data_IF_460393992300
#
_entry.id   IF_460393992300
#
_cell.length_a   1.000
_cell.length_b   1.000
_cell.length_c   1.000
_cell.angle_alpha   90.00
_cell.angle_beta   90.00
_cell.angle_gamma   90.00
#
_symmetry.space_group_name_H-M   'P 1'
#
loop_
_entity.id
_entity.type
_entity.pdbx_description
1 polymer ?
#
# COMPACT_ATOMS: atom_id res chain seq x y z
N UNK A 1 -3.60 38.24 26.52
CA UNK A 1 -3.86 36.74 26.09
C UNK A 1 -4.99 37.02 24.72
N UNK A 2 -4.13 36.88 23.51
CA UNK A 2 -5.24 37.32 22.35
C UNK A 2 -5.40 36.17 21.85
N UNK A 3 -6.92 35.40 22.17
CA UNK A 3 -7.05 33.91 21.49
C UNK A 3 -6.99 33.70 19.80
N UNK A 4 -5.51 33.50 19.40
CA UNK A 4 -5.69 32.74 17.89
C UNK A 4 -6.99 32.03 17.26
N UNK A 5 -7.60 32.42 16.89
CA UNK A 5 -8.85 31.65 16.10
C UNK A 5 -7.99 31.13 15.04
N UNK A 6 -7.58 29.32 15.26
CA UNK A 6 -7.90 28.20 14.16
C UNK A 6 -9.09 28.13 12.96
N UNK A 7 -8.64 28.96 11.88
CA UNK A 7 -9.28 28.87 10.71
C UNK A 7 -8.99 27.15 10.17
N UNK A 8 -10.34 26.39 10.63
CA UNK A 8 -10.74 25.25 10.37
C UNK A 8 -11.44 25.72 8.86
N UNK A 9 -10.65 24.81 8.02
CA UNK A 9 -10.66 24.88 6.18
C UNK A 9 -11.56 24.07 6.09
N UNK A 10 -12.99 23.69 6.44
CA UNK A 10 -13.32 22.28 5.80
C UNK A 10 -13.11 22.11 4.27
N UNK A 11 -12.67 21.03 3.65
CA UNK A 11 -12.25 20.75 2.66
C UNK A 11 -13.68 19.86 2.69
N UNK A 12 -14.69 20.61 1.51
CA UNK A 12 -15.75 20.17 1.14
C UNK A 12 -14.80 19.36 -0.17
N UNK A 13 -14.97 18.10 -0.53
CA UNK A 13 -15.15 17.12 -2.03
C UNK A 13 -16.17 17.54 -2.38
N UNK A 14 -16.28 18.79 -2.91
CA UNK A 14 -16.87 19.35 -4.35
C UNK A 14 -16.76 18.69 -5.47
N UNK A 15 -16.38 18.03 -6.16
CA UNK A 15 -16.56 17.81 -7.63
C UNK A 15 -17.57 18.78 -8.03
N UNK A 16 -17.30 20.00 -8.55
CA UNK A 16 -17.71 20.89 -9.70
C UNK A 16 -17.26 20.99 -11.30
N UNK A 17 -17.82 19.84 -11.46
CA UNK A 17 -17.88 19.77 -13.41
C UNK A 17 -18.82 20.42 -13.30
N UNK A 18 -18.55 21.22 -14.25
CA UNK A 18 -19.61 22.12 -15.34
C UNK A 18 -20.50 20.61 -15.87
N UNK A 19 -21.92 20.63 -16.06
CA UNK A 19 -22.91 19.68 -16.39
C UNK A 19 -22.35 19.86 -17.86
N UNK A 20 -21.82 19.35 -18.66
CA UNK A 20 -22.09 18.44 -19.79
C UNK A 20 -22.44 17.00 -19.43
N UNK A 21 -23.47 16.38 -20.18
CA UNK A 21 -23.64 15.41 -19.87
C UNK A 21 -22.42 14.30 -20.22
N UNK A 22 -22.29 13.81 -18.87
CA UNK A 22 -20.95 12.68 -19.08
C UNK A 22 -21.01 11.35 -19.79
N UNK A 23 -20.79 10.89 -20.86
CA UNK A 23 -20.82 9.58 -21.49
C UNK A 23 -19.88 8.52 -20.36
N UNK A 24 -20.75 7.26 -20.66
CA UNK A 24 -20.41 6.03 -19.75
C UNK A 24 -19.83 5.22 -21.12
N UNK A 25 -18.41 5.26 -21.28
CA UNK A 25 -17.91 4.06 -22.19
C UNK A 25 -17.36 2.55 -21.55
N UNK A 26 -17.15 2.00 -22.02
CA UNK A 26 -17.26 0.35 -21.37
C UNK A 26 -15.81 -0.12 -22.57
N UNK A 27 -14.67 0.07 -21.43
CA UNK A 27 -13.77 -1.44 -22.00
C UNK A 27 -14.35 -2.60 -22.23
N UNK A 28 -14.37 -3.65 -23.24
CA UNK A 28 -15.01 -4.76 -23.70
C UNK A 28 -13.63 -5.59 -23.87
N UNK A 29 -12.74 -5.34 -24.00
CA UNK A 29 -11.70 -6.59 -23.80
C UNK A 29 -10.04 -6.00 -23.50
N UNK A 30 -9.21 -7.16 -23.36
CA UNK A 30 -7.82 -6.93 -23.12
C UNK A 30 -6.76 -6.37 -23.81
N UNK A 31 -7.54 -6.16 -25.11
CA UNK A 31 -5.78 -5.55 -25.94
C UNK A 31 -5.81 -4.46 -25.93
N UNK A 32 -4.47 -4.01 -26.40
CA UNK A 32 -3.62 -3.06 -26.26
C UNK A 32 -4.13 -1.99 -27.08
N UNK A 33 -4.79 -2.54 -28.24
CA UNK A 33 -5.60 -0.83 -29.60
C UNK A 33 -6.57 -2.01 -30.01
N UNK A 34 -7.55 -0.81 -30.77
CA UNK A 34 -8.33 -1.30 -31.81
C UNK A 34 -9.96 -1.08 -30.74
N UNK A 35 -11.00 -1.48 -31.39
CA UNK A 35 -12.27 -1.35 -30.91
C UNK A 35 -12.17 -2.23 -29.58
N UNK A 36 -12.60 -1.41 -28.47
CA UNK A 36 -13.12 -2.27 -27.32
C UNK A 36 -12.16 -2.10 -26.08
N UNK A 37 -10.81 -1.61 -26.95
CA UNK A 37 -9.64 -1.55 -25.95
C UNK A 37 -10.02 -0.41 -25.06
N UNK A 38 -9.07 -0.51 -23.73
CA UNK A 38 -8.80 1.07 -23.22
C UNK A 38 -8.53 2.15 -23.97
N UNK A 39 -7.21 1.80 -24.76
CA UNK A 39 -7.04 2.95 -25.60
C UNK A 39 -7.15 3.19 -26.40
N UNK A 40 -8.38 2.90 -27.07
CA UNK A 40 -9.65 3.01 -28.26
C UNK A 40 -10.63 3.97 -27.27
N UNK A 41 -10.99 3.12 -25.93
CA UNK A 41 -11.95 4.35 -25.38
C UNK A 41 -10.85 5.46 -24.71
N UNK A 42 -10.16 5.90 -24.36
CA UNK A 42 -9.41 6.82 -24.15
C UNK A 42 -9.76 8.08 -25.05
N UNK A 43 -9.16 7.51 -26.60
CA UNK A 43 -9.79 8.03 -27.35
C UNK A 43 -10.87 8.88 -28.19
N UNK A 44 -11.75 7.81 -28.01
CA UNK A 44 -13.35 7.98 -27.97
C UNK A 44 -13.91 8.88 -27.18
N UNK A 45 -13.76 9.01 -25.57
CA UNK A 45 -13.61 9.62 -25.06
C UNK A 45 -13.79 10.88 -25.02
N UNK A 46 -14.75 12.10 -24.43
CA UNK A 46 -14.95 13.42 -24.34
C UNK A 46 -14.29 14.00 -23.21
N UNK A 47 -14.06 15.18 -22.69
CA UNK A 47 -13.39 15.71 -21.73
C UNK A 47 -14.29 15.95 -20.43
N UNK A 48 -14.08 15.05 -19.44
CA UNK A 48 -15.29 14.61 -18.50
C UNK A 48 -15.91 13.39 -18.17
N UNK A 49 -15.89 12.67 -19.42
CA UNK A 49 -16.75 11.21 -19.52
C UNK A 49 -16.15 10.02 -18.67
N UNK A 50 -16.69 9.56 -18.11
CA UNK A 50 -16.53 8.20 -17.50
C UNK A 50 -16.53 6.30 -18.29
N UNK A 51 -15.22 6.53 -17.93
CA UNK A 51 -14.67 4.67 -18.63
C UNK A 51 -15.13 3.65 -17.59
N UNK A 52 -15.80 2.49 -17.83
CA UNK A 52 -16.27 1.68 -17.27
C UNK A 52 -15.11 0.04 -18.12
N UNK A 53 -14.96 -1.17 -17.13
CA UNK A 53 -14.98 -1.85 -17.50
C UNK A 53 -16.01 -3.59 -17.49
N UNK A 54 -15.86 -3.58 -18.43
CA UNK A 54 -17.01 -5.07 -18.79
C UNK A 54 -16.65 -6.08 -17.66
N UNK A 55 -17.40 -6.92 -16.80
CA UNK A 55 -16.85 -8.06 -16.20
C UNK A 55 -16.08 -8.87 -16.26
N UNK A 56 -15.77 -9.10 -17.36
CA UNK A 56 -14.81 -10.49 -18.04
C UNK A 56 -13.27 -9.54 -17.85
N UNK A 57 -12.88 -8.28 -17.55
CA UNK A 57 -12.05 -7.63 -18.48
C UNK A 57 -11.35 -7.22 -17.19
N UNK A 58 -10.40 -8.30 -16.87
CA UNK A 58 -9.71 -8.17 -15.27
C UNK A 58 -8.06 -7.88 -15.37
N UNK A 59 -7.99 -7.56 -16.82
CA UNK A 59 -6.01 -6.96 -17.36
C UNK A 59 -6.68 -6.96 -18.45
N UNK A 60 -5.72 -5.14 -18.63
CA UNK A 60 -5.59 -4.79 -19.52
C UNK A 60 -3.36 -4.63 -20.35
N UNK A 61 -3.63 -5.44 -21.10
CA UNK A 61 -1.87 -5.50 -21.56
C UNK A 61 -1.53 -4.25 -22.67
N UNK A 62 -0.83 -3.75 -22.37
CA UNK A 62 -0.02 -2.25 -22.68
C UNK A 62 1.18 -2.89 -23.75
N UNK A 63 1.68 -2.93 -24.91
CA UNK A 63 2.08 -3.41 -25.68
C UNK A 63 3.17 -2.92 -26.92
N UNK A 64 2.28 -1.80 -27.23
CA UNK A 64 2.82 -0.67 -27.79
C UNK A 64 3.10 0.74 -27.42
N UNK A 65 2.78 1.06 -26.07
CA UNK A 65 3.33 1.99 -25.22
C UNK A 65 2.06 2.38 -24.56
N UNK A 66 2.64 3.40 -23.75
CA UNK A 66 1.96 4.63 -22.63
C UNK A 66 0.30 4.58 -22.94
N UNK A 67 -0.53 4.71 -22.15
CA UNK A 67 -1.67 5.40 -22.29
C UNK A 67 -1.85 6.72 -21.86
N UNK A 68 -1.63 7.43 -23.46
CA UNK A 68 -2.05 8.92 -23.36
C UNK A 68 -3.45 9.50 -23.10
N UNK A 69 -3.75 10.36 -21.90
CA UNK A 69 -4.47 10.95 -21.56
C UNK A 69 -4.29 12.30 -21.45
N UNK A 70 -5.16 13.19 -22.54
CA UNK A 70 -4.71 15.12 -21.92
C UNK A 70 -6.37 15.71 -21.80
N UNK A 71 -7.00 15.03 -21.56
CA UNK A 71 -8.84 15.70 -21.14
C UNK A 71 -9.21 15.09 -20.03
N UNK A 72 -9.91 15.56 -18.79
CA UNK A 72 -10.40 15.34 -17.99
C UNK A 72 -11.16 13.95 -17.97
N UNK A 73 -10.91 12.74 -17.41
CA UNK A 73 -11.51 11.43 -17.16
C UNK A 73 -11.41 10.16 -16.01
N UNK A 74 -12.58 10.01 -15.34
CA UNK A 74 -12.95 8.86 -14.48
C UNK A 74 -12.69 7.69 -15.24
N UNK A 75 -11.58 6.42 -14.82
CA UNK A 75 -11.46 5.71 -14.73
C UNK A 75 -11.91 4.84 -13.71
N UNK A 76 -13.14 4.24 -13.88
CA UNK A 76 -13.56 3.13 -12.76
C UNK A 76 -14.07 1.60 -13.07
N UNK A 77 -13.35 0.44 -12.26
CA UNK A 77 -13.80 -0.75 -12.19
C UNK A 77 -14.80 -1.39 -11.33
N UNK A 78 -15.97 -1.85 -11.36
CA UNK A 78 -16.21 -2.71 -9.94
C UNK A 78 -15.60 -3.61 -9.10
N UNK A 79 -14.29 -3.75 -9.87
CA UNK A 79 -13.44 -4.56 -8.85
C UNK A 79 -11.70 -4.54 -9.67
N UNK A 80 -10.77 -4.64 -8.93
CA UNK A 80 -9.39 -4.83 -9.22
C UNK A 80 -9.49 -4.99 -10.75
N UNK A 81 -9.14 -3.94 -11.67
CA UNK A 81 -8.39 -4.56 -13.03
C UNK A 81 -7.38 -3.74 -13.20
N UNK A 82 -6.20 -4.80 -13.46
CA UNK A 82 -4.72 -5.05 -13.66
C UNK A 82 -4.33 -4.45 -14.74
N UNK A 83 -4.31 -3.01 -14.72
CA UNK A 83 -3.47 -2.26 -16.48
C UNK A 83 -2.03 -2.42 -16.41
N UNK A 84 -1.37 -3.02 -17.17
CA UNK A 84 0.16 -3.45 -17.58
C UNK A 84 1.28 -3.30 -18.50
N UNK A 85 2.24 -2.79 -18.28
CA UNK A 85 3.10 -2.67 -19.41
C UNK A 85 3.50 -4.59 -19.59
N UNK A 86 3.43 -5.09 -20.77
CA UNK A 86 3.11 -6.46 -21.27
C UNK A 86 4.67 -6.55 -22.03
N UNK A 87 4.72 -5.92 -22.70
CA UNK A 87 5.89 -5.56 -23.87
C UNK A 87 7.21 -5.70 -22.99
N UNK A 88 8.63 -6.32 -24.09
CA UNK A 88 9.29 -6.43 -23.61
C UNK A 88 9.90 -4.48 -24.02
N UNK A 89 9.37 -4.02 -24.76
CA UNK A 89 10.16 -2.08 -24.45
C UNK A 89 9.51 -1.39 -23.54
N UNK A 90 10.43 -0.36 -23.07
CA UNK A 90 10.08 0.48 -22.08
C UNK A 90 9.72 1.45 -21.99
N UNK A 91 8.43 1.66 -21.29
CA UNK A 91 7.68 2.85 -21.04
C UNK A 91 6.74 2.35 -19.89
N UNK A 92 6.12 3.89 -19.71
CA UNK A 92 5.26 3.74 -18.43
C UNK A 92 3.65 3.57 -18.98
N UNK A 93 2.98 3.14 -17.46
CA UNK A 93 1.57 2.57 -17.94
C UNK A 93 0.91 4.01 -18.46
N UNK A 94 0.79 5.06 -17.99
CA UNK A 94 0.19 6.20 -17.96
C UNK A 94 0.83 7.68 -18.11
N UNK A 95 0.46 8.13 -19.16
CA UNK A 95 0.63 10.08 -18.85
C UNK A 95 -0.15 10.83 -19.13
N UNK A 96 -0.67 11.68 -18.39
CA UNK A 96 -1.38 12.69 -18.47
C UNK A 96 -0.48 14.16 -18.84
N UNK A 97 -0.95 14.41 -20.11
CA UNK A 97 -0.26 15.75 -20.74
C UNK A 97 -1.48 16.53 -21.73
N UNK A 98 -1.17 17.81 -21.61
CA UNK A 98 -1.83 19.15 -22.08
C UNK A 98 -1.84 20.48 -21.96
N UNK A 99 -2.68 20.98 -22.06
CA UNK A 99 -2.29 22.75 -21.56
C UNK A 99 -2.75 22.45 -20.39
N UNK A 100 -2.83 21.69 -19.56
CA UNK A 100 -3.26 22.16 -17.99
C UNK A 100 -4.33 21.79 -17.22
N UNK A 101 -4.25 21.84 -16.16
CA UNK A 101 -6.00 21.55 -15.06
C UNK A 101 -6.96 20.38 -15.41
N UNK A 102 -5.92 19.27 -15.87
CA UNK A 102 -6.35 17.73 -16.14
C UNK A 102 -7.06 17.00 -14.90
N UNK A 103 -8.00 16.66 -14.25
CA UNK A 103 -8.22 15.79 -13.20
C UNK A 103 -8.41 14.22 -14.36
N UNK A 104 -7.17 13.60 -13.21
CA UNK A 104 -7.27 11.65 -13.52
C UNK A 104 -8.08 11.48 -12.47
N UNK A 105 -9.52 10.56 -12.57
CA UNK A 105 -9.75 10.08 -11.39
C UNK A 105 -9.64 8.55 -11.58
N UNK A 106 -9.13 7.53 -10.86
CA UNK A 106 -9.06 6.27 -10.92
C UNK A 106 -9.47 5.83 -9.80
N UNK A 107 -9.98 4.76 -9.72
CA UNK A 107 -10.65 3.46 -9.17
C UNK A 107 -10.45 2.10 -9.26
N UNK A 108 -10.54 1.67 -8.19
CA UNK A 108 -10.66 0.05 -8.17
C UNK A 108 -9.43 -0.31 -9.37
N UNK A 109 -8.32 0.20 -9.65
CA UNK A 109 -7.33 -0.24 -10.42
C UNK A 109 -6.05 -0.74 -10.22
N UNK A 110 -5.38 -1.58 -10.88
CA UNK A 110 -3.82 -1.79 -10.68
C UNK A 110 -3.14 -1.46 -11.32
N UNK A 111 -2.14 -0.36 -11.19
CA UNK A 111 -0.98 -0.33 -12.76
C UNK A 111 0.25 -0.66 -11.92
N UNK A 112 0.56 -1.56 -12.93
CA UNK A 112 1.61 -2.94 -12.74
C UNK A 112 3.02 -2.51 -13.80
N UNK A 113 4.09 -2.68 -13.68
CA UNK A 113 5.16 -3.01 -14.19
C UNK A 113 5.53 -1.74 -15.20
N UNK A 114 5.10 -0.97 -15.16
CA UNK A 114 5.60 0.53 -15.82
C UNK A 114 7.49 0.55 -15.90
N UNK A 115 8.15 0.74 -16.86
CA UNK A 115 9.50 1.14 -16.52
C UNK A 115 9.67 1.64 -17.84
N UNK A 116 10.20 2.97 -17.32
CA UNK A 116 10.93 4.23 -18.29
C UNK A 116 12.03 4.17 -18.52
N UNK A 117 12.37 3.97 -19.83
CA UNK A 117 14.07 3.69 -20.47
C UNK A 117 15.06 4.98 -19.79
N UNK A 118 16.40 4.33 -19.89
CA UNK A 118 17.36 4.97 -19.75
C UNK A 118 16.93 5.92 -21.45
N UNK A 119 17.48 7.12 -21.17
CA UNK A 119 17.29 8.30 -21.79
C UNK A 119 15.82 8.68 -22.85
N UNK A 120 14.88 9.01 -21.76
CA UNK A 120 14.11 9.79 -22.55
C UNK A 120 13.77 11.33 -21.28
N UNK A 121 13.56 12.54 -22.36
CA UNK A 121 13.38 13.86 -21.48
C UNK A 121 12.55 13.82 -20.19
N UNK A 122 11.83 12.35 -20.24
CA UNK A 122 10.65 12.72 -18.96
C UNK A 122 10.38 11.16 -18.73
N UNK A 123 12.08 10.88 -17.84
CA UNK A 123 12.06 9.74 -17.06
C UNK A 123 10.73 9.39 -15.90
N UNK A 124 10.15 10.33 -15.48
CA UNK A 124 9.20 10.74 -14.17
C UNK A 124 7.96 9.91 -14.27
N UNK A 125 7.60 8.88 -13.31
CA UNK A 125 6.25 8.24 -13.14
C UNK A 125 6.92 7.02 -14.16
N UNK A 126 6.96 6.23 -13.30
CA UNK A 126 6.96 5.17 -13.85
C UNK A 126 5.81 4.07 -14.05
N UNK A 127 4.73 4.22 -13.35
CA UNK A 127 3.30 4.00 -13.02
C UNK A 127 2.83 5.30 -14.15
N UNK A 128 2.33 6.35 -12.89
CA UNK A 128 1.58 7.45 -13.65
C UNK A 128 2.37 8.85 -13.85
N UNK A 129 2.28 9.66 -14.63
CA UNK A 129 3.09 10.80 -15.39
C UNK A 129 2.23 12.01 -15.02
N UNK A 130 2.26 12.49 -14.33
CA UNK A 130 1.13 14.14 -14.54
C UNK A 130 2.10 14.96 -15.00
N UNK A 131 2.01 14.83 -16.22
CA UNK A 131 2.79 15.48 -17.12
C UNK A 131 2.39 17.17 -17.01
N UNK A 132 1.21 17.14 -17.65
CA UNK A 132 0.29 18.48 -17.79
C UNK A 132 0.13 19.50 -16.38
N UNK A 133 0.50 20.78 -16.53
CA UNK A 133 0.75 21.34 -15.18
C UNK A 133 -0.80 21.96 -14.72
N UNK A 134 -0.46 21.87 -13.14
CA UNK A 134 -1.74 22.28 -12.82
C UNK A 134 -3.16 21.23 -12.53
N UNK A 135 -2.39 20.21 -12.94
CA UNK A 135 -3.59 18.59 -13.14
C UNK A 135 -3.18 18.31 -11.40
N UNK A 136 -4.29 17.46 -11.52
CA UNK A 136 -4.57 16.81 -10.40
C UNK A 136 -5.04 14.97 -10.28
N UNK A 137 -4.39 14.51 -10.01
CA UNK A 137 -4.49 12.78 -10.02
C UNK A 137 -5.64 12.47 -8.65
N UNK A 138 -6.49 11.80 -8.96
CA UNK A 138 -7.67 11.21 -7.59
C UNK A 138 -7.26 9.54 -7.91
N UNK A 139 -6.80 8.84 -6.75
CA UNK A 139 -7.35 7.52 -6.54
C UNK A 139 -7.67 7.10 -5.16
N UNK A 140 -8.44 6.11 -5.55
CA UNK A 140 -9.68 5.59 -4.77
C UNK A 140 -9.41 4.04 -4.60
N UNK A 141 -9.20 3.33 -3.67
CA UNK A 141 -8.90 1.80 -4.23
C UNK A 141 -7.95 1.32 -5.06
N UNK A 142 -6.92 1.99 -5.32
CA UNK A 142 -6.06 1.47 -6.05
C UNK A 142 -4.46 0.84 -5.79
N UNK A 143 -3.99 0.00 -6.51
CA UNK A 143 -2.99 -0.29 -5.88
C UNK A 143 -1.97 -0.17 -7.38
N UNK A 144 -0.24 0.53 -6.70
CA UNK A 144 0.62 0.99 -7.80
C UNK A 144 1.69 0.21 -7.51
N UNK A 145 2.16 -0.96 -7.75
CA UNK A 145 3.35 -1.47 -7.97
C UNK A 145 4.53 -1.97 -9.14
N UNK A 146 5.56 -2.22 -8.60
CA UNK A 146 6.63 -2.86 -9.51
C UNK A 146 6.83 -1.87 -10.22
N UNK A 147 6.57 -0.83 -10.48
CA UNK A 147 6.84 0.63 -11.48
C UNK A 147 7.79 1.27 -11.29
N UNK A 148 9.23 1.58 -12.21
CA UNK A 148 10.15 2.33 -12.11
C UNK A 148 10.24 3.58 -13.20
N UNK A 149 10.50 4.77 -12.54
CA UNK A 149 11.44 5.37 -13.30
C UNK A 149 12.23 5.19 -13.76
N UNK A 150 13.13 6.13 -15.21
CA UNK A 150 14.08 5.72 -15.74
C UNK A 150 15.01 6.29 -15.01
N UNK A 151 16.37 5.95 -15.56
CA UNK A 151 17.94 6.69 -15.10
C UNK A 151 18.14 7.44 -16.21
N UNK A 152 18.72 8.29 -15.63
CA UNK A 152 19.67 9.23 -16.19
C UNK A 152 20.78 8.65 -17.11
N UNK A 153 20.85 9.10 -18.35
CA UNK A 153 21.42 8.93 -19.34
C UNK A 153 22.97 9.43 -19.88
N UNK A 154 22.72 11.00 -19.78
CA UNK A 154 23.96 11.80 -20.27
C UNK A 154 24.58 12.00 -18.79
N UNK A 155 25.87 12.42 -18.97
CA UNK A 155 26.38 12.60 -17.42
C UNK A 155 26.03 13.80 -17.13
N UNK A 156 25.87 13.90 -15.88
CA UNK A 156 24.80 15.19 -15.20
C UNK A 156 23.44 15.14 -15.47
N UNK A 157 22.56 13.93 -15.60
CA UNK A 157 21.23 13.98 -15.75
C UNK A 157 20.89 13.00 -14.65
N UNK A 158 19.62 13.82 -13.47
CA UNK A 158 19.16 13.19 -12.53
C UNK A 158 18.50 11.77 -13.39
N UNK A 159 18.35 11.14 -12.07
CA UNK A 159 17.17 9.93 -12.38
C UNK A 159 15.78 10.57 -12.16
N UNK A 160 15.28 9.79 -13.04
CA UNK A 160 13.77 9.64 -12.90
C UNK A 160 13.00 9.50 -11.80
N UNK A 161 12.06 11.23 -11.10
CA UNK A 161 11.78 11.04 -10.15
C UNK A 161 10.19 10.44 -10.02
N UNK A 162 9.44 9.88 -8.71
CA UNK A 162 8.33 9.41 -8.83
C UNK A 162 8.27 7.71 -9.06
N UNK A 163 9.09 6.59 -8.70
CA UNK A 163 9.10 5.53 -9.38
C UNK A 163 7.31 4.89 -9.64
N UNK A 164 6.41 5.21 -8.85
CA UNK A 164 4.92 4.77 -8.79
C UNK A 164 4.22 6.01 -10.06
N UNK A 165 4.09 7.50 -9.32
CA UNK A 165 3.49 8.30 -9.47
C UNK A 165 4.95 9.59 -9.20
N UNK A 166 4.04 10.15 -10.16
CA UNK A 166 4.60 11.60 -10.05
C UNK A 166 3.48 12.72 -10.72
N UNK A 167 3.30 13.27 -9.66
CA UNK A 167 1.99 14.47 -9.94
C UNK A 167 2.40 15.98 -9.30
N UNK A 168 1.37 16.86 -9.75
CA UNK A 168 1.33 18.06 -9.28
C UNK A 168 0.70 17.89 -7.78
N UNK A 169 -0.28 17.78 -8.47
CA UNK A 169 -1.07 17.47 -6.85
C UNK A 169 -1.89 15.71 -6.78
N UNK A 170 -1.63 15.24 -5.73
CA UNK A 170 -2.27 13.50 -5.50
C UNK A 170 -3.46 13.64 -4.55
N UNK A 171 -3.95 13.09 -4.80
CA UNK A 171 -5.50 12.75 -3.70
C UNK A 171 -5.13 11.14 -3.52
N UNK A 172 -4.97 10.47 -2.18
CA UNK A 172 -5.21 9.00 -2.46
C UNK A 172 -6.25 8.83 -0.89
N UNK A 173 -6.83 7.45 -1.62
CA UNK A 173 -8.03 7.51 -0.40
C UNK A 173 -7.61 5.66 -0.69
N UNK A 174 -7.70 4.63 0.32
CA UNK A 174 -7.58 3.22 0.63
C UNK A 174 -6.52 2.24 -0.38
N UNK A 175 -5.86 3.64 -0.78
CA UNK A 175 -4.47 2.83 -1.74
C UNK A 175 -3.28 2.25 -1.23
N UNK A 176 -2.80 0.90 -2.13
CA UNK A 176 -1.47 0.61 -1.54
C UNK A 176 -0.60 0.90 -2.52
N UNK A 177 0.46 1.58 -2.35
CA UNK A 177 1.66 1.81 -3.24
C UNK A 177 2.56 1.10 -2.39
N UNK A 178 3.50 0.19 -3.43
CA UNK A 178 4.65 -0.47 -3.24
C UNK A 178 5.67 -0.81 -4.09
N UNK A 179 6.70 -1.72 -3.73
CA UNK A 179 7.70 -1.61 -4.83
C UNK A 179 8.07 -0.87 -6.13
N UNK A 180 7.55 0.19 -5.55
CA UNK A 180 8.24 1.34 -7.04
C UNK A 180 9.75 1.74 -6.83
N UNK A 181 10.35 2.05 -7.56
CA UNK A 181 11.71 2.14 -7.62
C UNK A 181 11.73 3.74 -8.87
N UNK A 182 12.34 5.06 -7.74
CA UNK A 182 12.47 6.12 -9.07
C UNK A 182 14.08 5.57 -9.56
N UNK A 183 14.27 6.35 -10.67
CA UNK A 183 15.53 6.51 -11.54
C UNK A 183 16.87 6.24 -10.70
N UNK A 184 17.69 6.00 -11.31
CA UNK A 184 19.37 6.60 -10.41
C UNK A 184 19.67 7.42 -11.60
N UNK A 185 20.66 8.19 -10.61
CA UNK A 185 21.26 9.43 -11.54
C UNK A 185 21.97 8.72 -12.56
N UNK A 186 22.95 9.26 -13.58
CA UNK A 186 23.52 9.06 -14.53
C UNK A 186 25.14 8.61 -14.00
N UNK A 187 25.67 8.00 -14.59
CA UNK A 187 27.13 7.66 -14.01
C UNK A 187 28.00 8.55 -15.21
N UNK A 188 29.36 9.38 -14.74
CA UNK A 188 30.25 9.74 -15.27
C UNK A 188 31.77 9.50 -15.02
N UNK A 189 32.42 8.35 -15.69
CA UNK A 189 33.73 8.19 -15.47
C UNK A 189 34.31 8.47 -16.60
N UNK A 190 34.06 9.52 -17.53
CA UNK A 190 34.89 9.60 -18.39
C UNK A 190 35.36 11.28 -18.47
N UNK A 191 34.98 12.01 -17.49
CA UNK A 191 35.32 13.59 -17.63
C UNK A 191 35.56 13.93 -16.39
N UNK A 192 36.65 14.27 -15.24
CA UNK A 192 36.78 14.79 -14.03
C UNK A 192 36.20 15.89 -13.84
N UNK A 193 35.09 16.65 -14.66
CA UNK A 193 34.65 17.77 -15.19
C UNK A 193 33.39 18.45 -14.71
N UNK A 194 32.71 17.17 -14.97
CA UNK A 194 31.06 16.68 -15.46
C UNK A 194 30.30 16.62 -14.12
N UNK A 195 29.57 16.76 -13.21
CA UNK A 195 28.78 16.40 -12.15
C UNK A 195 27.62 15.62 -12.18
N UNK A 196 27.55 14.28 -12.04
CA UNK A 196 27.08 12.93 -12.17
C UNK A 196 25.78 13.30 -11.93
N UNK A 197 24.80 12.41 -11.93
CA UNK A 197 23.08 13.01 -11.82
C UNK A 197 22.82 12.55 -10.47
N UNK A 198 22.07 13.32 -9.69
CA UNK A 198 21.49 12.45 -8.47
C UNK A 198 20.05 11.91 -8.97
N UNK A 199 20.11 10.92 -7.48
CA UNK A 199 19.41 9.66 -7.48
C UNK A 199 17.93 10.72 -7.71
N UNK A 200 16.99 9.75 -8.39
CA UNK A 200 15.57 10.32 -8.48
C UNK A 200 14.72 10.43 -6.99
N UNK A 201 14.27 11.26 -6.22
CA UNK A 201 13.48 11.08 -5.47
C UNK A 201 11.47 10.70 -5.68
N UNK A 202 11.71 10.13 -4.18
CA UNK A 202 9.80 9.68 -4.49
C UNK A 202 9.97 8.85 -5.01
N UNK A 203 9.95 7.49 -4.42
CA UNK A 203 10.44 5.77 -4.83
C UNK A 203 9.03 5.51 -4.89
N UNK A 204 7.79 5.71 -4.14
CA UNK A 204 6.50 5.85 -4.43
C UNK A 204 6.20 6.44 -5.25
N UNK A 205 5.97 8.36 -4.30
CA UNK A 205 4.86 9.02 -4.90
C UNK A 205 5.86 10.26 -4.29
N UNK A 206 6.63 10.90 -6.05
CA UNK A 206 6.78 12.33 -5.84
C UNK A 206 5.73 13.45 -6.27
N UNK A 207 5.44 14.32 -5.70
CA UNK A 207 4.64 15.10 -6.02
C UNK A 207 5.00 16.86 -5.04
N UNK A 208 4.10 18.12 -5.71
CA UNK A 208 3.72 18.64 -5.04
C UNK A 208 3.35 19.09 -3.79
N UNK A 209 2.36 18.20 -4.05
CA UNK A 209 0.98 18.04 -2.34
C UNK A 209 0.32 16.88 -2.46
N UNK A 210 0.38 16.74 -1.64
CA UNK A 210 -0.70 15.19 -1.34
C UNK A 210 -1.50 15.24 -0.01
N UNK A 211 -2.49 14.92 -0.14
CA UNK A 211 -3.69 13.69 0.60
C UNK A 211 -3.86 12.84 0.65
N UNK A 212 -3.54 12.07 1.73
CA UNK A 212 -3.90 10.89 1.83
C UNK A 212 -4.16 10.29 3.22
N UNK A 213 -5.24 9.18 2.56
CA UNK A 213 -5.88 8.73 3.59
C UNK A 213 -6.44 7.19 3.48
N UNK A 214 -6.29 6.50 4.93
CA UNK A 214 -6.54 5.26 4.65
C UNK A 214 -5.53 4.27 3.79
N UNK A 215 -3.90 4.50 3.46
CA UNK A 215 -3.17 4.08 2.46
C UNK A 215 -2.09 3.52 3.12
N UNK A 216 -1.46 2.82 2.44
CA UNK A 216 -0.33 1.96 2.92
C UNK A 216 0.67 2.46 1.46
N UNK A 217 1.70 2.71 1.90
CA UNK A 217 3.22 3.08 1.10
C UNK A 217 4.40 2.07 2.14
N UNK A 218 4.49 1.32 1.42
CA UNK A 218 5.71 0.62 1.17
C UNK A 218 7.23 -0.32 0.48
N UNK A 219 8.09 -0.78 0.99
CA UNK A 219 9.17 -0.91 0.33
C UNK A 219 8.89 -0.54 -1.10
N UNK A 220 8.85 1.16 -1.60
CA UNK A 220 9.79 2.17 -2.44
C UNK A 220 10.58 2.04 -1.88
N UNK A 221 11.56 2.41 -3.40
CA UNK A 221 12.94 2.81 -3.40
C UNK A 221 13.23 4.36 -3.95
N UNK A 222 13.78 5.17 -3.71
CA UNK A 222 14.41 6.45 -4.37
C UNK A 222 15.30 5.92 -5.29
N UNK A 223 15.62 6.63 -6.10
CA UNK A 223 16.90 7.01 -7.21
C UNK A 223 18.51 6.36 -6.03
N UNK A 224 19.50 5.59 -6.63
CA UNK A 224 20.83 6.33 -6.41
C UNK A 224 21.15 6.84 -7.10
N UNK A 225 22.26 8.07 -6.66
CA UNK A 225 22.97 9.03 -7.03
C UNK A 225 24.19 8.07 -8.50
N UNK A 226 24.33 9.04 -9.16
CA UNK A 226 25.21 8.37 -10.09
C UNK A 226 26.28 7.89 -9.64
N UNK A 227 27.90 7.04 -10.28
CA UNK A 227 29.17 7.33 -9.63
C UNK A 227 29.63 7.75 -10.28
N UNK A 228 31.27 8.46 -10.05
CA UNK A 228 32.36 9.15 -10.95
C UNK A 228 33.36 9.87 -10.51
N UNK A 229 33.65 10.44 -10.72
CA UNK A 229 35.18 11.35 -10.13
C UNK A 229 35.12 12.53 -9.73
N UNK A 230 33.96 12.89 -9.15
CA UNK A 230 33.67 14.30 -8.75
C UNK A 230 32.68 14.36 -8.41
N UNK A 231 31.96 15.15 -7.24
CA UNK A 231 31.42 15.82 -6.11
C UNK A 231 29.89 15.78 -5.76
N UNK A 232 29.58 14.93 -4.59
CA UNK A 232 28.23 15.34 -4.17
C UNK A 232 27.07 14.80 -4.76
N UNK A 233 27.01 13.51 -5.60
CA UNK A 233 26.02 12.65 -6.50
C UNK A 233 24.96 11.90 -5.68
N UNK A 234 24.19 12.92 -4.84
CA UNK A 234 23.17 12.00 -3.81
C UNK A 234 22.37 11.08 -4.16
N UNK A 235 22.07 10.17 -3.12
CA UNK A 235 20.84 9.47 -3.23
C UNK A 235 19.76 10.78 -3.30
N UNK A 236 18.16 9.46 -4.06
CA UNK A 236 17.06 10.69 -4.10
C UNK A 236 16.51 10.27 -2.73
N UNK A 237 16.00 11.47 -2.11
CA UNK A 237 15.30 12.10 -0.77
C UNK A 237 13.80 11.39 -1.37
N UNK A 238 13.00 10.95 -0.23
CA UNK A 238 12.09 10.48 -0.14
C UNK A 238 11.42 9.11 -0.64
N UNK A 239 12.51 7.83 -0.01
CA UNK A 239 11.87 6.80 -0.65
C UNK A 239 10.76 6.45 -0.88
N UNK A 240 9.92 6.42 0.13
CA UNK A 240 8.32 6.33 -0.04
C UNK A 240 7.68 7.71 -0.67
N UNK A 241 7.98 8.43 -0.25
CA UNK A 241 6.93 10.21 -0.51
C UNK A 241 8.26 11.02 -0.61
N UNK A 242 8.46 11.68 -1.21
CA UNK A 242 8.73 13.13 -1.73
C UNK A 242 7.49 14.31 -2.08
N UNK A 243 7.79 15.11 -0.98
CA UNK A 243 6.61 16.42 -0.94
C UNK A 243 7.35 17.49 -1.59
N UNK A 244 6.77 18.56 -2.42
CA UNK A 244 7.28 19.70 -2.10
C UNK A 244 6.65 20.71 -1.22
N UNK A 245 5.73 20.83 -1.23
CA UNK A 245 4.99 21.79 -0.45
C UNK A 245 4.56 21.29 0.60
N UNK A 246 3.04 21.10 0.56
CA UNK A 246 2.19 21.15 1.53
C UNK A 246 1.75 19.95 1.45
N UNK A 247 0.63 19.27 2.35
CA UNK A 247 -0.24 17.95 2.10
C UNK A 247 -0.76 18.22 3.73
N UNK A 248 -1.49 16.69 3.71
CA UNK A 248 -1.96 15.99 4.92
C UNK A 248 -2.01 14.26 4.66
N UNK A 249 -1.75 13.61 5.82
CA UNK A 249 -1.82 12.54 5.67
C UNK A 249 -2.63 11.95 6.94
N UNK A 250 -3.24 11.16 7.00
CA UNK A 250 -4.28 10.44 7.70
C UNK A 250 -4.37 8.77 7.74
N UNK A 251 -4.50 8.32 9.00
CA UNK A 251 -4.77 7.18 9.49
C UNK A 251 -4.03 5.90 8.08
N UNK A 252 -2.78 6.45 7.78
CA UNK A 252 -1.95 5.86 6.79
C UNK A 252 -0.84 4.97 7.49
N UNK A 253 -0.02 4.21 6.69
CA UNK A 253 1.25 3.45 7.12
C UNK A 253 1.75 3.92 6.32
N UNK A 254 3.43 4.15 6.90
CA UNK A 254 4.42 4.17 5.45
C UNK A 254 5.72 3.69 6.66
N UNK A 255 6.12 2.35 5.38
CA UNK A 255 6.97 1.93 6.42
C UNK A 255 7.85 0.55 5.51
N UNK A 256 9.05 0.61 5.37
CA UNK A 256 9.84 -0.21 4.29
C UNK A 256 10.37 -0.08 3.69
N UNK A 257 10.41 1.79 3.30
CA UNK A 257 10.66 2.54 2.03
C UNK A 257 11.90 2.92 2.70
N UNK A 258 13.09 3.25 1.51
CA UNK A 258 14.55 3.29 1.83
C UNK A 258 14.83 4.60 0.34
N UNK A 259 14.94 5.10 1.23
CA UNK A 259 16.19 6.49 0.36
C UNK A 259 17.37 5.89 0.14
N UNK A 260 18.04 5.87 -0.99
CA UNK A 260 18.93 5.28 -1.76
C UNK A 260 20.30 5.73 -1.64
N UNK A 261 21.29 5.14 -1.55
CA UNK A 261 22.73 5.62 -1.78
C UNK A 261 23.11 6.91 -2.30
N UNK A 262 23.84 7.32 -2.18
CA UNK A 262 24.46 8.48 -3.32
C UNK A 262 25.38 7.62 -4.11
N UNK A 263 25.99 8.44 -4.68
CA UNK A 263 27.24 7.85 -6.10
C UNK A 263 28.17 7.27 -5.19
N UNK A 264 29.36 5.97 -5.47
CA UNK A 264 30.84 5.48 -4.91
C UNK A 264 31.44 6.81 -5.71
N UNK A 265 32.44 7.43 -5.37
CA UNK A 265 33.92 7.76 -5.42
C UNK A 265 35.01 7.13 -5.48
N UNK A 266 35.76 6.85 -6.21
CA UNK A 266 37.08 6.10 -5.67
C UNK A 266 38.18 6.90 -6.08
N UNK A 267 37.84 8.73 -5.59
CA UNK A 267 38.48 9.50 -5.86
C UNK A 267 38.78 10.68 -4.59
N UNK A 268 38.97 11.72 -4.09
CA UNK A 268 39.46 12.65 -3.35
C UNK A 268 38.00 13.16 -2.50
N UNK A 269 36.96 13.55 -3.55
CA UNK A 269 36.27 13.90 -3.21
C UNK A 269 34.81 13.46 -2.20
N UNK A 270 35.41 11.76 -2.21
CA UNK A 270 34.43 11.41 -1.00
C UNK A 270 33.12 11.41 -1.88
N UNK A 271 32.36 9.74 -1.26
CA UNK A 271 30.94 9.46 -1.41
C UNK A 271 29.96 10.08 -1.50
N UNK A 272 28.71 10.31 -2.46
CA UNK A 272 27.98 11.06 -2.03
C UNK A 272 26.95 10.39 -1.11
N UNK A 273 25.80 11.52 -0.63
CA UNK A 273 25.31 11.13 0.48
C UNK A 273 24.06 10.45 0.08
N UNK A 274 23.69 9.64 1.41
CA UNK A 274 22.31 9.37 0.97
C UNK A 274 21.20 9.86 1.21
N UNK A 275 20.08 9.43 -0.11
CA UNK A 275 19.04 10.59 0.40
C UNK A 275 18.35 10.25 1.54
N UNK A 276 17.53 11.37 2.22
CA UNK A 276 16.85 11.12 3.55
C UNK A 276 15.60 11.11 3.28
N UNK A 277 14.62 11.00 4.23
CA UNK A 277 12.98 10.35 4.51
C UNK A 277 13.37 9.37 3.89
N UNK A 278 13.40 8.40 4.08
CA UNK A 278 13.55 6.98 3.99
C UNK A 278 11.63 6.54 3.71
N UNK A 279 10.77 6.97 4.63
CA UNK A 279 9.68 7.36 4.45
C UNK A 279 9.01 8.64 4.02
N UNK A 280 9.38 9.46 4.63
CA UNK A 280 8.53 10.83 3.82
C UNK A 280 10.09 12.07 3.92
N UNK A 281 10.23 12.23 3.05
CA UNK A 281 11.08 13.49 2.70
C UNK A 281 9.84 15.01 2.80
N UNK A 282 9.96 15.99 2.87
CA UNK A 282 9.15 17.45 3.00
C UNK A 282 10.24 18.25 2.36
N UNK A 283 10.42 19.06 1.23
CA UNK A 283 10.99 20.17 0.89
C UNK A 283 10.87 21.63 1.49
N UNK A 284 9.94 22.19 1.97
CA UNK A 284 9.63 23.00 2.37
C UNK A 284 8.85 23.05 3.79
N UNK A 285 9.25 24.08 4.57
CA UNK A 285 8.81 24.75 5.91
C UNK A 285 7.37 24.94 6.02
N UNK A 286 6.47 23.79 4.72
CA UNK A 286 5.15 24.22 4.79
C UNK A 286 4.61 23.41 5.41
N UNK A 287 4.67 23.08 6.61
CA UNK A 287 3.83 21.97 7.62
C UNK A 287 3.08 20.64 7.20
N UNK A 288 3.66 19.82 7.15
CA UNK A 288 2.79 18.60 6.41
C UNK A 288 2.16 18.11 7.74
N UNK A 289 0.92 18.38 7.48
CA UNK A 289 -0.06 17.18 8.49
C UNK A 289 -0.19 16.05 8.50
N UNK A 290 0.57 15.47 9.42
CA UNK A 290 0.42 14.01 9.95
C UNK A 290 -0.90 13.62 11.36
N UNK A 291 -2.13 12.86 10.70
CA UNK A 291 -2.87 12.65 12.20
C UNK A 291 -2.92 11.10 11.99
N UNK A 292 -2.97 10.06 13.08
CA UNK A 292 -3.12 8.77 13.43
C UNK A 292 -2.49 7.88 12.28
N UNK A 293 -1.15 8.24 11.90
CA UNK A 293 -0.02 7.63 10.85
C UNK A 293 0.51 7.18 11.76
N UNK A 294 1.37 6.05 10.82
CA UNK A 294 2.37 5.07 11.20
C UNK A 294 3.45 5.27 10.12
N UNK A 295 4.50 5.97 10.47
CA UNK A 295 5.95 6.13 9.99
C UNK A 295 7.12 5.74 10.32
N UNK A 296 7.50 4.22 9.45
CA UNK A 296 8.36 3.31 10.80
C UNK A 296 9.06 2.16 9.77
N UNK A 297 9.86 1.64 10.25
CA UNK A 297 10.69 0.71 9.39
C UNK A 297 11.51 1.27 8.46
N UNK A 298 11.34 2.93 7.70
CA UNK A 298 11.68 2.99 6.80
C UNK A 298 13.53 3.49 7.09
N UNK A 299 14.18 3.24 5.71
CA UNK A 299 15.65 3.43 5.70
C UNK A 299 16.12 4.23 4.75
N UNK A 300 17.12 5.66 5.73
CA UNK A 300 17.96 6.39 4.35
C UNK A 300 19.11 5.45 4.86
N UNK A 301 19.56 5.03 3.16
CA UNK A 301 20.84 4.35 3.59
C UNK A 301 21.74 4.38 4.15
N UNK A 302 22.70 3.63 4.61
CA UNK A 302 23.98 3.67 5.46
C UNK A 302 23.22 3.56 7.29
N UNK A 303 22.28 3.65 7.50
CA UNK A 303 21.64 4.36 8.75
C UNK A 303 21.93 5.64 9.05
N UNK A 304 21.82 6.55 7.94
CA UNK A 304 22.31 7.74 8.22
C UNK A 304 20.35 8.48 8.77
N UNK A 305 20.98 10.59 8.97
CA UNK A 305 19.80 11.15 9.72
C UNK A 305 18.36 10.85 8.87
N UNK A 306 17.15 10.73 9.23
CA UNK A 306 16.01 11.27 8.83
C UNK A 306 15.58 9.81 8.50
N UNK A 307 15.54 8.85 8.96
CA UNK A 307 14.76 7.46 8.14
C UNK A 307 13.41 7.64 7.63
N UNK A 308 12.53 7.52 8.84
CA UNK A 308 11.19 7.64 8.39
C UNK A 308 11.00 9.35 7.99
N UNK A 309 11.50 10.23 8.86
CA UNK A 309 10.73 11.58 8.28
C UNK A 309 12.20 12.65 8.05
N UNK A 310 11.68 13.19 7.37
CA UNK A 310 12.81 14.62 7.17
C UNK A 310 11.90 16.00 6.97
N UNK A 311 12.42 16.83 7.29
CA UNK A 311 11.80 17.95 7.47
C UNK A 311 10.57 18.62 8.50
N UNK A 312 9.53 19.54 8.30
CA UNK A 312 8.58 20.03 9.10
C UNK A 312 7.42 19.73 9.32
N UNK A 313 6.95 19.00 9.96
CA UNK A 313 5.58 18.57 10.39
C UNK A 313 4.70 18.75 11.78
N UNK A 314 3.40 19.30 10.93
CA UNK A 314 2.08 19.03 11.68
C UNK A 314 1.74 17.73 12.79
N UNK A 315 1.71 17.36 13.69
CA UNK A 315 1.69 15.94 13.69
C UNK A 315 0.83 15.52 14.92
N UNK A 316 0.00 15.26 15.06
CA UNK A 316 -0.98 14.53 16.24
C UNK A 316 -1.27 13.01 16.14
N UNK A 317 -0.91 12.67 17.31
CA UNK A 317 -1.46 10.41 17.45
C UNK A 317 -0.89 10.61 16.45
N UNK A 318 0.40 10.16 16.12
CA UNK A 318 1.12 9.30 15.09
C UNK A 318 2.00 8.25 15.98
N UNK A 319 2.80 7.50 15.27
CA UNK A 319 3.61 6.73 16.08
C UNK A 319 4.84 6.67 14.90
N UNK A 320 5.99 7.32 14.93
CA UNK A 320 6.93 7.34 14.04
C UNK A 320 8.17 6.85 14.64
N UNK A 321 9.05 5.75 14.09
CA UNK A 321 9.68 4.72 15.03
C UNK A 321 10.97 5.44 15.26
N UNK A 322 11.50 6.40 14.51
CA UNK A 322 12.92 7.32 14.08
C UNK A 322 12.76 8.18 15.01
N UNK A 323 13.74 8.99 15.46
CA UNK A 323 13.38 10.14 16.38
C UNK A 323 14.23 11.30 15.56
N UNK A 324 14.92 10.97 14.68
CA UNK A 324 15.94 12.01 13.98
C UNK A 324 15.72 12.95 13.23
N UNK A 325 16.26 14.36 13.07
CA UNK A 325 16.40 14.91 11.41
C UNK A 325 14.73 15.39 10.85
N UNK A 326 13.39 15.52 11.94
CA UNK A 326 12.69 16.20 11.78
C UNK A 326 12.34 16.94 12.71
N UNK A 327 11.37 18.68 12.24
CA UNK A 327 10.37 18.97 13.45
C UNK A 327 9.00 18.26 13.65
N UNK A 328 8.95 18.22 15.02
CA UNK A 328 7.21 17.52 15.31
C UNK A 328 6.79 18.88 15.70
N UNK A 329 5.57 19.58 15.76
CA UNK A 329 4.57 20.10 16.35
C UNK A 329 3.38 19.19 16.64
N UNK A 330 2.47 19.70 18.05
CA UNK A 330 1.44 19.20 17.74
C UNK A 330 1.52 18.03 19.19
N UNK A 331 0.59 16.96 19.25
CA UNK A 331 0.55 16.23 20.56
C UNK A 331 0.18 14.56 20.01
N UNK A 332 0.54 14.13 21.59
CA UNK A 332 0.24 12.65 21.46
C UNK A 332 0.95 11.67 20.18
N UNK A 333 2.42 12.54 19.98
CA UNK A 333 3.16 11.34 18.95
C UNK A 333 3.55 10.57 19.68
N UNK A 334 3.73 8.88 19.14
CA UNK A 334 4.82 8.09 19.56
C UNK A 334 6.09 8.30 19.12
N UNK A 335 7.15 8.91 19.48
CA UNK A 335 8.52 8.83 18.90
C UNK A 335 9.24 7.48 19.46
N UNK A 336 9.91 6.76 18.70
CA UNK A 336 11.13 6.18 19.17
C UNK A 336 10.82 4.74 19.64
N UNK A 337 9.19 4.16 18.87
CA UNK A 337 8.55 3.07 19.53
C UNK A 337 8.16 2.29 18.15
N UNK A 338 8.75 0.86 18.37
CA UNK A 338 8.19 -0.11 17.23
C UNK A 338 6.61 -0.04 16.90
N UNK A 339 5.64 -0.21 16.15
CA UNK A 339 4.37 -0.51 15.53
C UNK A 339 4.11 -1.87 15.79
N UNK A 340 5.08 -2.85 16.14
CA UNK A 340 4.75 -4.33 16.37
C UNK A 340 4.02 -4.94 15.10
N UNK A 341 4.46 -4.90 14.06
CA UNK A 341 3.20 -5.23 12.89
C UNK A 341 3.11 -7.14 13.05
N UNK A 342 1.94 -7.27 13.02
CA UNK A 342 1.88 -9.11 12.96
C UNK A 342 2.92 -9.85 12.34
N UNK A 343 3.38 -9.51 10.73
CA UNK A 343 3.83 -10.69 10.02
C UNK A 343 3.99 -9.48 8.17
N UNK A 344 5.38 -8.86 8.42
CA UNK A 344 5.90 -8.03 7.28
C UNK A 344 6.65 -9.19 6.86
N UNK A 345 6.36 -8.87 5.63
CA UNK A 345 5.74 -7.89 4.78
C UNK A 345 4.46 -8.00 3.46
N UNK A 346 3.58 -9.01 4.17
CA UNK A 346 2.19 -9.37 4.29
C UNK A 346 1.40 -8.52 4.94
N UNK A 347 1.75 -8.67 6.20
CA UNK A 347 0.45 -7.72 7.16
C UNK A 347 0.95 -6.80 8.14
N UNK A 348 0.46 -5.89 7.61
CA UNK A 348 0.98 -4.70 8.57
C UNK A 348 0.05 -4.53 9.46
N UNK A 349 -0.61 -5.32 9.98
CA UNK A 349 -2.49 -4.62 10.96
C UNK A 349 -0.91 -4.71 12.62
N UNK A 350 -1.44 -4.04 13.25
CA UNK A 350 -0.30 -3.84 14.90
C UNK A 350 -0.98 -5.31 15.57
N UNK A 351 -0.08 -5.75 15.74
CA UNK A 351 -0.32 -6.80 17.08
C UNK A 351 -1.06 -6.08 18.45
N UNK A 352 -1.43 -6.94 19.12
CA UNK A 352 -2.42 -6.68 20.24
C UNK A 352 -1.86 -5.78 20.88
N UNK A 353 -0.86 -5.63 21.66
CA UNK A 353 -0.14 -4.96 22.65
C UNK A 353 0.91 -4.05 21.89
N UNK A 354 0.83 -3.75 20.75
CA UNK A 354 1.51 -2.58 19.49
C UNK A 354 0.92 -1.17 20.49
N UNK A 355 2.04 -0.06 20.61
CA UNK A 355 1.39 0.96 20.91
C UNK A 355 0.36 1.65 19.96
N UNK A 356 0.12 1.20 18.87
CA UNK A 356 -0.84 1.79 17.64
C UNK A 356 -2.31 1.50 18.10
N UNK A 357 -2.45 0.58 18.61
CA UNK A 357 -3.93 -0.43 19.13
C UNK A 357 -4.55 1.03 20.13
N UNK A 358 -5.91 1.14 19.64
CA UNK A 358 -6.50 2.67 20.72
C UNK A 358 -5.88 3.51 21.15
N UNK A 359 -5.02 4.14 20.39
CA UNK A 359 -3.96 5.43 20.06
C UNK A 359 -4.63 6.52 19.59
N UNK A 360 -4.97 5.96 18.54
CA UNK A 360 -5.54 7.23 17.33
C UNK A 360 -6.68 8.24 17.86
N UNK A 361 -6.89 9.63 17.71
CA UNK A 361 -7.93 10.10 17.39
C UNK A 361 -9.07 9.76 16.48
N UNK A 362 -10.16 9.09 17.37
CA UNK A 362 -11.37 9.22 16.72
C UNK A 362 -12.17 9.85 15.25
N UNK A 363 -12.45 9.20 14.55
CA UNK A 363 -13.56 10.07 13.12
C UNK A 363 -14.58 11.30 13.67
N UNK A 364 -14.46 11.73 14.71
CA UNK A 364 -15.10 13.27 15.30
C UNK A 364 -14.64 14.69 15.05
N UNK A 365 -13.79 14.63 14.12
CA UNK A 365 -12.98 15.70 14.06
C UNK A 365 -13.05 16.09 12.41
N UNK A 366 -14.00 15.16 12.12
CA UNK A 366 -13.58 15.74 10.65
C UNK A 366 -11.88 15.14 9.69
N UNK A 367 -11.96 14.01 9.97
CA UNK A 367 -10.87 13.37 9.24
C UNK A 367 -11.35 12.85 8.10
N UNK A 368 -12.90 12.38 7.86
CA UNK A 368 -13.26 12.01 6.38
C UNK A 368 -12.59 10.75 6.07
N UNK A 369 -12.63 9.86 7.07
CA UNK A 369 -12.10 8.58 7.31
C UNK A 369 -13.05 7.22 6.57
N UNK A 370 -12.69 6.45 5.64
CA UNK A 370 -13.80 5.32 5.32
C UNK A 370 -14.42 4.43 6.58
N UNK A 371 -15.52 4.02 6.21
CA UNK A 371 -15.86 3.10 7.32
C UNK A 371 -15.25 1.65 8.23
N UNK A 372 -14.33 1.25 6.75
CA UNK A 372 -13.41 0.15 6.97
C UNK A 372 -12.01 0.45 7.00
N UNK A 373 -11.17 -0.23 7.69
CA UNK A 373 -9.78 -0.36 7.41
C UNK A 373 -9.50 -0.61 5.63
N UNK A 374 -7.79 -1.25 5.42
CA UNK A 374 -7.51 -1.69 4.02
C UNK A 374 -7.65 -2.90 4.01
N UNK A 375 -7.95 -3.90 5.53
CA UNK A 375 -8.25 -5.23 5.27
C UNK A 375 -9.88 -5.38 5.19
N UNK A 376 -10.88 -4.28 4.95
CA UNK A 376 -12.27 -4.45 5.33
C UNK A 376 -12.87 -4.14 6.69
N UNK A 377 -12.17 -4.33 7.82
CA UNK A 377 -12.69 -4.29 9.20
C UNK A 377 -12.91 -2.88 9.01
N UNK A 378 -14.21 -3.17 10.15
CA UNK A 378 -14.47 -1.64 10.82
C UNK A 378 -13.32 -0.94 11.62
N UNK A 379 -13.59 0.39 11.53
CA UNK A 379 -12.21 1.21 11.55
C UNK A 379 -12.28 1.61 13.42
N UNK A 380 -13.43 1.31 14.25
CA UNK A 380 -13.65 1.06 15.70
C UNK A 380 -13.94 -0.63 15.89
N UNK A 381 -12.89 -1.05 17.02
CA UNK A 381 -13.26 -2.71 17.43
C UNK A 381 -13.50 -2.27 18.74
N UNK A 382 -12.98 -1.10 19.60
CA UNK A 382 -12.93 -1.49 20.84
C UNK A 382 -13.19 0.24 21.50
N UNK A 383 -12.44 0.68 21.71
CA UNK A 383 -12.39 2.42 22.18
C UNK A 383 -12.16 3.36 21.42
N UNK A 384 -11.41 3.60 20.63
CA UNK A 384 -10.87 3.99 19.79
C UNK A 384 -9.92 3.71 18.38
N UNK A 385 -9.84 4.37 17.16
CA UNK A 385 -9.28 4.00 16.08
C UNK A 385 -8.07 3.66 16.51
N UNK A 386 -7.00 3.12 15.82
CA UNK A 386 -5.52 2.42 15.85
C UNK A 386 -5.28 3.81 15.09
N UNK A 387 -3.58 3.68 15.37
CA UNK A 387 -3.26 4.72 14.43
C UNK A 387 -2.67 3.58 13.37
N UNK A 388 -2.70 4.36 11.93
CA UNK A 388 -2.38 3.62 10.53
C UNK A 388 -3.80 3.11 9.83
N UNK A 389 -3.38 2.17 8.75
CA UNK A 389 -4.15 1.49 7.69
C UNK A 389 -4.85 0.53 8.35
N UNK A 390 -4.66 0.30 9.45
CA UNK A 390 -5.16 -1.03 9.86
C UNK A 390 -5.98 -1.31 10.73
N UNK A 391 -6.93 -1.92 11.14
CA UNK A 391 -7.18 -1.89 12.51
C UNK A 391 -7.24 -3.11 13.27
N UNK A 392 -6.74 -3.31 14.86
CA UNK A 392 -6.31 -4.49 14.96
C UNK A 392 -7.99 -4.67 15.84
N UNK A 393 -8.65 -6.18 15.06
CA UNK A 393 -9.96 -6.46 15.53
C UNK A 393 -9.69 -7.12 16.85
N UNK A 394 -10.02 -6.93 18.24
CA UNK A 394 -10.72 -7.20 19.44
C UNK A 394 -11.68 -8.31 19.29
N UNK A 395 -11.47 -9.67 19.50
CA UNK A 395 -12.32 -10.75 19.60
C UNK A 395 -12.89 -10.20 20.86
N UNK A 396 -13.90 -9.51 21.10
CA UNK A 396 -15.21 -8.83 21.75
C UNK A 396 -16.51 -9.99 22.37
N UNK A 397 -16.13 -10.93 21.24
CA UNK A 397 -17.01 -11.99 21.74
C UNK A 397 -16.48 -13.14 20.58
N UNK A 398 -16.59 -14.50 20.76
CA UNK A 398 -16.79 -15.49 20.11
C UNK A 398 -18.37 -15.30 19.11
N UNK A 399 -18.12 -14.64 18.20
CA UNK A 399 -18.86 -14.70 17.12
C UNK A 399 -18.69 -16.46 16.18
N UNK A 400 -19.54 -17.13 16.54
CA UNK A 400 -19.53 -18.45 16.16
C UNK A 400 -19.82 -17.93 14.71
N UNK A 401 -18.40 -18.47 14.24
CA UNK A 401 -18.82 -18.96 12.57
C UNK A 401 -19.70 -19.87 12.51
N UNK A 402 -20.57 -19.50 11.62
CA UNK A 402 -21.62 -20.04 10.84
C UNK A 402 -20.30 -21.66 10.22
N UNK A 403 -19.94 -22.40 10.91
CA UNK A 403 -19.40 -23.11 10.02
C UNK A 403 -20.71 -24.57 9.47
N UNK A 404 -20.92 -24.43 8.68
CA UNK A 404 -21.97 -24.88 7.43
C UNK A 404 -21.85 -26.26 7.18
N UNK A 405 -20.68 -27.16 8.41
CA UNK A 405 -20.71 -28.28 8.51
C UNK A 405 -21.10 -29.13 10.04
N UNK A 406 -22.17 -29.06 10.52
CA UNK A 406 -22.31 -29.27 11.51
C UNK A 406 -21.46 -31.21 12.18
N UNK A 407 -20.44 -31.01 12.90
CA UNK A 407 -20.05 -32.20 13.48
C UNK A 407 -20.76 -32.12 15.35
N UNK A 408 -21.16 -33.48 15.67
CA UNK A 408 -21.68 -33.62 16.94
C UNK A 408 -21.26 -34.50 17.14
N UNK A 409 -20.67 -34.74 18.69
CA UNK A 409 -20.60 -35.70 19.77
C UNK A 409 -21.31 -35.62 20.81
N UNK A 410 -21.58 -36.91 20.85
CA UNK A 410 -22.58 -37.47 22.09
C UNK A 410 -22.51 -38.99 22.75
N UNK A 411 -22.78 -38.80 23.69
CA UNK A 411 -22.54 -38.26 24.77
C UNK A 411 -21.52 -37.59 25.10
N UNK A 412 -21.34 -36.22 25.29
CA UNK A 412 -20.27 -35.08 26.02
C UNK A 412 -20.65 -34.09 26.78
N UNK A 413 -20.34 -34.64 28.38
CA UNK A 413 -18.90 -35.85 28.54
C UNK A 413 -19.66 -37.28 28.63
N UNK A 414 -18.56 -38.31 28.62
CA UNK A 414 -18.57 -39.42 28.13
C UNK A 414 -17.20 -40.23 28.96
N UNK A 415 -17.68 -41.78 29.24
CA UNK A 415 -16.94 -42.58 29.76
C UNK A 415 -15.14 -43.39 28.64
N UNK A 416 -15.22 -42.45 27.65
CA UNK A 416 -14.47 -42.72 26.67
C UNK A 416 -14.94 -42.89 25.43
N UNK A 417 -16.41 -43.24 25.68
CA UNK A 417 -17.26 -44.28 24.26
C UNK A 417 -18.35 -43.20 23.74
N UNK A 418 -18.05 -42.53 22.38
CA UNK A 418 -19.14 -41.47 22.12
C UNK A 418 -19.26 -41.67 20.39
N UNK A 419 -20.61 -41.01 20.61
CA UNK A 419 -20.78 -41.17 18.70
C UNK A 419 -20.38 -39.96 18.17
N UNK A 420 -20.32 -40.17 17.02
CA UNK A 420 -20.23 -39.08 16.23
C UNK A 420 -20.79 -38.76 14.78
N UNK A 421 -21.21 -37.49 14.78
CA UNK A 421 -22.22 -37.09 13.79
C UNK A 421 -21.74 -36.19 12.90
N UNK A 422 -22.05 -35.96 11.64
CA UNK A 422 -20.93 -35.23 10.57
C UNK A 422 -22.12 -34.94 9.47
N UNK A 423 -22.59 -33.63 9.20
CA UNK A 423 -22.84 -33.45 7.96
C UNK A 423 -22.30 -33.30 6.60
N UNK A 424 -20.76 -33.90 6.75
CA UNK A 424 -19.67 -33.73 5.37
C UNK A 424 -20.17 -35.21 5.03
N UNK A 425 -20.21 -35.15 3.56
CA UNK A 425 -20.17 -36.26 2.65
C UNK A 425 -19.02 -36.99 2.30
N UNK A 426 -18.99 -38.29 2.05
CA UNK A 426 -17.91 -39.42 2.43
C UNK A 426 -17.49 -40.29 3.52
N UNK A 427 -16.31 -40.78 3.52
CA UNK A 427 -16.25 -41.47 4.58
C UNK A 427 -15.07 -40.30 5.50
N UNK A 428 -15.49 -40.57 7.07
CA UNK A 428 -14.33 -39.84 7.99
C UNK A 428 -13.30 -40.45 8.18
N UNK A 429 -12.29 -39.91 8.30
CA UNK A 429 -10.76 -40.05 8.90
C UNK A 429 -10.59 -39.18 10.20
N UNK A 430 -10.44 -39.38 11.35
CA UNK A 430 -10.89 -38.82 12.67
C UNK A 430 -9.07 -39.35 13.39
N UNK A 431 -8.84 -38.41 13.88
CA UNK A 431 -7.89 -38.28 14.56
C UNK A 431 -8.01 -37.80 16.25
N UNK A 432 -7.35 -38.23 17.17
CA UNK A 432 -7.82 -37.67 18.67
C UNK A 432 -6.34 -37.22 19.04
N UNK A 433 -6.46 -36.38 20.21
CA UNK A 433 -5.07 -35.62 20.29
C UNK A 433 -5.93 -35.25 21.86
N UNK A 434 -4.76 -35.84 22.73
CA UNK A 434 -5.19 -35.20 24.25
C UNK A 434 -4.40 -34.16 24.21
N UNK A 435 -4.56 -33.18 25.42
CA UNK A 435 -4.46 -31.81 26.35
C UNK A 435 -3.37 -31.85 25.83
N UNK A 436 -2.19 -32.65 26.31
CA UNK A 436 -0.88 -31.77 25.15
C UNK A 436 0.17 -32.49 23.85
N UNK A 437 -1.32 -32.10 23.11
CA UNK A 437 -1.40 -32.45 21.76
C UNK A 437 -0.65 -33.78 20.81
N UNK A 438 -0.25 -34.73 21.69
CA UNK A 438 0.25 -35.89 21.54
C UNK A 438 -1.10 -36.93 20.93
N UNK A 439 -0.87 -37.38 19.62
CA UNK A 439 -1.53 -38.33 18.93
C UNK A 439 -2.05 -39.29 19.47
N UNK A 440 -3.39 -39.66 20.22
CA UNK A 440 -3.73 -40.86 20.74
C UNK A 440 -4.36 -41.81 19.62
N UNK A 441 -5.09 -41.67 19.39
CA UNK A 441 -5.78 -42.43 18.54
C UNK A 441 -6.03 -41.99 16.70
N UNK A 442 -6.40 -42.60 15.32
CA UNK A 442 -6.40 -42.29 14.13
C UNK A 442 -7.71 -43.99 13.68
N UNK A 443 -8.94 -43.02 13.31
CA UNK A 443 -9.87 -44.19 13.03
C UNK A 443 -10.35 -43.15 11.24
N UNK A 444 -10.54 -44.52 10.85
CA UNK A 444 -11.62 -44.31 9.68
C UNK A 444 -12.59 -45.14 9.62
N UNK A 445 -13.79 -43.89 9.90
CA UNK A 445 -15.57 -44.42 9.55
C UNK A 445 -15.80 -43.86 8.69
N UNK A 446 -16.18 -45.42 8.19
CA UNK A 446 -17.26 -45.23 6.75
C UNK A 446 -18.77 -44.59 6.81
N UNK A 447 -18.51 -43.70 5.70
CA UNK A 447 -19.72 -42.21 5.82
C UNK A 447 -19.68 -41.42 7.28
N UNK A 448 -20.95 -40.73 7.31
CA UNK A 448 -20.76 -39.51 7.71
C UNK A 448 -20.83 -39.54 9.42
N UNK A 449 -21.11 -41.01 10.03
CA UNK A 449 -21.34 -41.14 11.63
C UNK A 449 -20.44 -42.28 11.25
N UNK A 450 -20.16 -42.66 13.01
CA UNK A 450 -19.72 -43.94 13.73
C UNK A 450 -19.68 -43.41 15.51
N UNK A 451 -19.50 -44.65 15.84
CA UNK A 451 -18.89 -44.79 17.17
C UNK A 451 -17.36 -44.91 17.53
N UNK A 452 -16.84 -43.80 18.57
CA UNK A 452 -15.22 -43.90 18.67
C UNK A 452 -15.27 -44.69 20.40
N UNK A 453 -13.99 -45.69 20.33
CA UNK A 453 -13.71 -45.80 22.02
C UNK A 453 -12.17 -45.48 22.23
N UNK A 454 -12.21 -44.75 22.84
CA UNK A 454 -11.37 -44.46 24.03
C UNK A 454 -10.94 -44.68 25.34
N UNK A 455 -11.79 -45.57 25.58
CA UNK A 455 -11.93 -45.44 26.92
C UNK A 455 -10.73 -46.00 27.36
N UNK A 456 -9.72 -46.79 26.78
CA UNK A 456 -8.78 -46.80 27.25
C UNK A 456 -7.41 -45.83 27.93
N UNK A 457 -8.13 -44.48 27.81
CA UNK A 457 -7.61 -43.07 27.81
C UNK A 457 -7.85 -42.54 29.04
N UNK A 458 -6.85 -41.79 29.95
CA UNK A 458 -7.42 -41.26 30.82
C UNK A 458 -8.37 -40.14 30.89
N UNK A 459 -8.65 -39.75 32.40
CA UNK A 459 -9.95 -38.91 31.91
C UNK A 459 -9.15 -37.58 31.92
N UNK A 460 -10.04 -36.88 30.94
CA UNK A 460 -9.91 -35.57 30.94
C UNK A 460 -10.03 -34.79 29.34
N UNK A 461 -9.34 -33.88 28.78
CA UNK A 461 -10.26 -33.27 27.43
C UNK A 461 -9.03 -33.11 26.33
N UNK A 462 -9.92 -34.15 25.16
CA UNK A 462 -9.57 -34.45 23.82
C UNK A 462 -10.04 -33.21 23.04
N UNK A 463 -8.78 -33.82 21.81
CA UNK A 463 -9.38 -32.85 20.87
C UNK A 463 -10.21 -33.53 19.97
N UNK A 464 -10.92 -34.03 19.07
CA UNK A 464 -10.69 -34.88 17.91
C UNK A 464 -11.33 -33.92 16.67
N UNK A 465 -10.31 -34.19 15.70
CA UNK A 465 -9.96 -33.59 13.90
C UNK A 465 -10.76 -34.53 13.33
N UNK A 466 -11.57 -34.09 12.35
CA UNK A 466 -12.43 -34.57 11.37
C UNK A 466 -12.12 -34.54 10.07
N UNK A 467 -11.93 -35.44 9.33
CA UNK A 467 -11.64 -34.78 7.70
C UNK A 467 -12.19 -35.37 6.97
N UNK A 468 -12.88 -34.83 5.98
CA UNK A 468 -13.31 -35.78 4.91
C UNK A 468 -12.89 -34.78 3.47
N UNK A 469 -12.08 -35.47 2.39
CA UNK A 469 -11.71 -34.76 1.51
C UNK A 469 -11.14 -34.29 1.85
N UNK A 470 -11.37 -32.52 1.40
CA UNK A 470 -10.39 -31.24 1.70
C UNK A 470 -10.83 -30.82 2.84
N UNK A 471 -12.03 -31.18 3.56
CA UNK A 471 -12.51 -30.38 5.02
C UNK A 471 -12.37 -30.90 6.14
N UNK A 472 -12.29 -30.01 6.86
CA UNK A 472 -11.29 -30.37 8.71
C UNK A 472 -12.57 -29.52 9.43
N UNK A 473 -12.35 -30.26 10.49
CA UNK A 473 -13.24 -29.84 11.81
C UNK A 473 -12.87 -30.03 12.71
N UNK A 474 -12.46 -29.64 14.17
CA UNK A 474 -11.73 -29.83 15.37
C UNK A 474 -13.08 -29.58 16.46
N UNK A 475 -13.24 -30.59 17.26
CA UNK A 475 -13.64 -30.11 18.55
C UNK A 475 -13.21 -31.22 19.84
N UNK A 476 -13.65 -30.66 20.70
CA UNK A 476 -13.38 -31.29 22.22
C UNK A 476 -14.32 -31.97 22.40
N UNK A 477 -14.41 -33.19 23.31
CA UNK A 477 -14.81 -33.93 23.94
C UNK A 477 -13.98 -34.42 25.34
N UNK A 478 -15.20 -34.35 26.47
CA UNK A 478 -14.60 -34.29 27.87
C UNK A 478 -14.49 -35.88 28.33
N UNK A 479 -13.56 -36.94 28.81
CA UNK A 479 -13.54 -38.01 28.99
C UNK A 479 -13.79 -37.48 30.97
N UNK A 480 -14.73 -38.57 31.03
CA UNK A 480 -14.54 -38.48 32.90
C UNK A 480 -13.57 -39.99 33.33
#
# INVERSE_FOLDING_TARGET
MKKKSLLFTAILFLVSLGISAQNVYFVENSDDNGPGSLRQIIEDASDGDTIKFLPEVQTVNLESGELVISKTLSIVADSIVTIQRSSSNFFRVMRVQGDGGIVLYLENLRIYKGFVAFNTEFMHGGGIFMQAQNSKLILENCIIENNKAGNGYYTYWDGGKGGGIYANVAELKNCMIFNNMAGSGADDNTNPNNPNGEGGGGGGIYCDSLIMINSLIRNNYSGAGGGGYIHDNNGGDGGGVYIKSWGKIINSTICFNTAREGGFEPGPGGDGYPGRGGGIYLEDDYGLTLINTIVANNESYGNYLGNDLFGSFIADNNLIFDSDDYTLSGDNNLTGVSPEFTLPPYDFTPLINSPAVNAGTPDTTGLFLPEVDLQGNNRISADTIDIGAYEYQFITGADSYKETVQVRIFPNPNSGIFWLDCDMSGDLFVEIFNSTGKRIEEIEIPGNSGYIDISGSPAGIYIVRVISGSKVHSMKVFVD
#
